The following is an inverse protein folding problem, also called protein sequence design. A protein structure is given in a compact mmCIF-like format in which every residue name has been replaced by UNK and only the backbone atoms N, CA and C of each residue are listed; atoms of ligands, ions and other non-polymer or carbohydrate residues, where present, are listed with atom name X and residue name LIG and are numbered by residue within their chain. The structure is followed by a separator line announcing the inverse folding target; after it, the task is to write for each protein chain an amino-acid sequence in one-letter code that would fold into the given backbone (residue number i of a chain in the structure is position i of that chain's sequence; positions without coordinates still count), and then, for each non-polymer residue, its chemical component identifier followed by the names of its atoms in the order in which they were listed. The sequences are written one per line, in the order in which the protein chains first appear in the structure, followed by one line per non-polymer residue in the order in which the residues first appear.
data_IF_423759977884
#
_entry.id   IF_423759977884
#
_cell.length_a   1.000
_cell.length_b   1.000
_cell.length_c   1.000
_cell.angle_alpha   90.00
_cell.angle_beta   90.00
_cell.angle_gamma   90.00
#
_symmetry.space_group_name_H-M   'P 1'
#
loop_
_entity.id
_entity.type
_entity.pdbx_description
1 polymer ?
#
# COMPACT_ATOMS: atom_id res chain seq x y z
N UNK A 1 -12.39 5.17 2.78
CA UNK A 1 -10.86 5.96 2.35
C UNK A 1 -10.00 5.65 2.06
N UNK A 2 -8.96 5.98 0.60
CA UNK A 2 -7.72 5.32 0.71
C UNK A 2 -6.70 5.91 1.56
N UNK A 3 -5.98 5.09 1.92
CA UNK A 3 -4.79 5.48 2.93
C UNK A 3 -3.37 5.17 2.44
N UNK A 4 -2.68 6.32 1.92
CA UNK A 4 -1.48 6.32 1.27
C UNK A 4 -0.40 6.15 2.19
N UNK A 5 0.36 4.55 2.23
CA UNK A 5 1.60 4.39 3.10
C UNK A 5 2.82 5.92 2.38
N UNK A 6 3.26 7.04 3.76
CA UNK A 6 4.10 7.81 3.45
C UNK A 6 5.30 6.65 3.39
N UNK A 7 6.47 7.03 2.52
CA UNK A 7 7.83 6.95 2.50
C UNK A 7 8.50 7.78 4.00
N UNK A 8 8.99 7.12 4.80
CA UNK A 8 9.58 7.70 6.07
C UNK A 8 11.00 7.32 6.66
N UNK A 9 11.83 7.99 7.14
CA UNK A 9 12.93 7.64 7.60
C UNK A 9 13.19 8.24 8.94
N UNK A 10 13.45 6.57 9.93
CA UNK A 10 13.67 7.05 10.98
C UNK A 10 15.37 7.39 11.24
N UNK A 11 15.10 8.36 11.64
CA UNK A 11 16.58 8.66 12.64
C UNK A 11 16.88 7.44 13.56
N UNK A 12 18.17 7.44 13.85
CA UNK A 12 18.75 6.80 15.05
C UNK A 12 18.30 6.62 16.37
N UNK A 13 17.64 5.77 17.18
CA UNK A 13 16.83 5.81 18.30
C UNK A 13 17.83 6.28 19.49
N UNK A 14 17.78 7.52 19.81
CA UNK A 14 18.25 8.19 21.17
C UNK A 14 17.71 7.80 22.27
N UNK A 15 18.52 7.12 23.53
CA UNK A 15 18.34 6.36 24.47
C UNK A 15 18.60 7.85 25.39
N UNK A 16 17.66 8.47 25.95
CA UNK A 16 17.79 9.65 27.15
C UNK A 16 17.95 8.75 28.73
N UNK A 17 18.83 8.71 28.99
CA UNK A 17 19.92 8.52 30.22
C UNK A 17 19.34 9.83 31.31
N UNK A 18 18.38 9.62 32.54
CA UNK A 18 18.29 10.31 33.29
C UNK A 18 18.95 10.05 35.09
N UNK A 19 20.33 10.51 34.85
CA UNK A 19 20.72 10.02 36.24
C UNK A 19 22.18 10.63 35.91
N UNK A 20 23.20 11.15 37.19
CA UNK A 20 24.38 11.55 37.54
C UNK A 20 25.25 10.98 37.01
N UNK A 21 26.32 10.59 36.35
CA UNK A 21 27.36 10.40 35.70
C UNK A 21 28.01 9.33 36.50
N UNK A 22 28.07 9.07 37.68
CA UNK A 22 28.55 8.43 38.80
C UNK A 22 27.53 7.50 39.41
N UNK A 23 26.86 6.85 38.71
CA UNK A 23 26.31 5.49 39.10
C UNK A 23 26.04 4.64 38.14
N UNK A 24 26.96 3.88 38.10
CA UNK A 24 26.85 2.71 37.34
C UNK A 24 25.51 1.58 36.61
N UNK A 25 23.92 2.61 36.65
CA UNK A 25 23.23 2.15 36.42
C UNK A 25 22.07 3.09 35.77
N UNK A 26 22.85 4.09 34.63
CA UNK A 26 22.24 4.42 33.79
C UNK A 26 21.49 4.19 32.99
N UNK A 27 20.32 3.45 33.13
CA UNK A 27 19.66 2.45 31.93
C UNK A 27 18.65 3.76 31.56
N UNK A 28 18.54 3.83 30.43
CA UNK A 28 17.41 4.80 29.42
C UNK A 28 15.87 4.25 29.69
N UNK A 29 15.28 4.67 30.69
CA UNK A 29 13.65 4.56 30.73
C UNK A 29 13.37 5.07 29.53
N UNK A 30 14.07 5.87 29.09
CA UNK A 30 12.97 6.85 27.32
C UNK A 30 14.26 6.56 26.36
N UNK A 31 13.57 6.87 25.35
CA UNK A 31 14.02 6.54 24.21
C UNK A 31 13.55 7.24 22.96
N UNK A 32 13.90 8.41 22.27
CA UNK A 32 13.27 9.06 21.34
C UNK A 32 13.96 8.68 19.97
N UNK A 33 12.63 8.71 19.42
CA UNK A 33 12.65 8.25 17.59
C UNK A 33 12.16 9.29 16.57
N UNK A 34 13.41 10.04 16.25
CA UNK A 34 12.53 10.96 15.02
C UNK A 34 12.23 10.63 13.76
N UNK A 35 11.56 10.80 12.83
CA UNK A 35 11.34 10.29 11.87
C UNK A 35 10.88 11.46 11.06
N UNK A 36 11.52 11.42 9.72
CA UNK A 36 11.48 12.87 8.91
C UNK A 36 10.96 12.23 7.50
N UNK A 37 10.60 12.98 6.70
CA UNK A 37 10.27 12.57 5.17
C UNK A 37 10.60 13.27 4.49
N UNK A 38 11.75 12.96 4.08
CA UNK A 38 12.67 13.37 2.90
C UNK A 38 12.42 13.43 1.55
N UNK A 39 11.32 13.08 0.81
CA UNK A 39 10.60 12.71 -0.04
C UNK A 39 9.16 13.39 -0.08
N UNK A 40 8.27 13.01 0.85
CA UNK A 40 6.95 13.92 0.84
C UNK A 40 7.38 14.78 1.64
N UNK A 41 6.72 16.39 0.70
CA UNK A 41 6.38 17.88 1.40
C UNK A 41 5.89 17.62 2.68
N UNK A 42 5.10 18.76 3.08
CA UNK A 42 4.24 18.77 4.73
C UNK A 42 3.29 17.81 4.70
N UNK A 43 3.10 16.71 5.57
CA UNK A 43 2.16 15.28 5.54
C UNK A 43 1.01 15.55 5.88
N UNK A 44 0.26 15.18 5.89
CA UNK A 44 -0.99 14.76 6.62
C UNK A 44 -1.72 13.85 7.06
N UNK A 45 -1.19 13.36 8.43
CA UNK A 45 -1.11 12.56 8.81
C UNK A 45 -2.51 11.89 9.30
N UNK A 46 -3.25 10.61 9.13
CA UNK A 46 -3.54 10.03 9.28
C UNK A 46 -3.75 9.24 10.25
N UNK A 47 -3.04 8.23 10.15
CA UNK A 47 -2.66 6.47 11.38
C UNK A 47 -1.28 6.61 11.11
N UNK A 48 -0.68 6.25 12.37
CA UNK A 48 0.65 5.70 12.63
C UNK A 48 0.52 4.03 12.88
N UNK A 49 0.65 2.94 12.45
CA UNK A 49 0.89 1.97 12.39
C UNK A 49 2.01 1.30 12.66
N UNK A 50 2.62 0.47 14.17
CA UNK A 50 3.49 -0.29 14.57
C UNK A 50 3.46 -1.85 15.41
N UNK A 51 4.19 -2.35 15.74
CA UNK A 51 4.55 -3.28 16.69
C UNK A 51 5.08 -2.65 17.84
N UNK A 52 4.76 -2.63 19.10
CA UNK A 52 5.31 -2.83 20.12
C UNK A 52 6.25 -3.53 20.30
N UNK A 53 7.93 -3.23 21.00
CA UNK A 53 8.49 -3.95 21.10
C UNK A 53 9.04 -3.38 23.06
N UNK A 54 8.12 -4.16 23.20
CA UNK A 54 8.67 -3.78 25.24
C UNK A 54 8.19 -2.48 25.48
N UNK A 55 7.86 -1.33 25.00
CA UNK A 55 7.28 0.04 25.02
C UNK A 55 6.13 0.31 26.31
N UNK A 56 5.69 1.04 27.44
CA UNK A 56 4.73 1.24 28.25
C UNK A 56 4.04 2.01 27.86
N UNK A 57 4.72 3.02 27.62
CA UNK A 57 3.81 4.08 27.30
C UNK A 57 4.81 4.85 25.93
N UNK A 58 3.76 5.66 25.32
CA UNK A 58 4.27 6.42 23.96
C UNK A 58 3.63 8.06 24.14
N UNK A 59 4.36 8.61 23.69
CA UNK A 59 4.17 10.29 23.59
C UNK A 59 4.72 10.68 22.17
N UNK A 60 3.69 11.20 21.19
CA UNK A 60 3.87 11.87 19.97
C UNK A 60 3.74 12.75 19.91
N UNK A 61 5.25 13.58 19.41
CA UNK A 61 5.19 14.93 19.06
C UNK A 61 5.44 15.09 17.31
N UNK A 62 4.53 16.83 16.91
CA UNK A 62 4.81 16.95 15.86
C UNK A 62 5.55 18.30 15.16
N UNK A 63 6.46 18.42 14.61
CA UNK A 63 7.04 19.64 13.74
C UNK A 63 6.23 20.33 12.86
N UNK A 64 5.80 21.24 12.74
CA UNK A 64 4.75 22.29 12.33
C UNK A 64 5.28 23.69 11.70
N UNK A 65 5.07 24.13 10.86
CA UNK A 65 5.15 25.70 10.88
C UNK A 65 4.28 26.50 11.50
N UNK A 66 4.80 27.08 12.19
CA UNK A 66 3.98 28.36 13.13
C UNK A 66 2.73 29.06 12.14
N UNK A 67 1.42 29.70 12.50
CA UNK A 67 0.38 30.16 12.23
C UNK A 67 1.13 31.45 11.35
N UNK A 68 2.32 32.38 11.58
CA UNK A 68 2.67 33.19 10.77
C UNK A 68 3.42 32.78 10.27
N UNK A 69 3.79 33.26 8.40
CA UNK A 69 4.82 33.09 7.92
C UNK A 69 5.81 33.08 8.15
N UNK A 70 6.60 33.28 9.37
CA UNK A 70 8.06 34.34 9.45
C UNK A 70 8.29 33.37 10.35
N UNK A 71 7.49 32.45 11.35
CA UNK A 71 7.87 31.90 12.64
C UNK A 71 8.38 30.92 12.06
N UNK A 72 9.58 30.29 12.89
CA UNK A 72 10.19 29.09 12.89
C UNK A 72 9.47 28.00 13.33
N UNK A 73 9.89 26.62 12.29
CA UNK A 73 8.81 25.53 12.82
C UNK A 73 8.81 25.19 14.17
N UNK A 74 7.91 24.84 15.31
CA UNK A 74 7.54 24.62 16.53
C UNK A 74 7.02 23.07 16.81
N UNK A 75 7.29 22.63 18.15
CA UNK A 75 6.59 21.19 17.76
C UNK A 75 5.93 21.35 18.74
N UNK A 76 4.81 20.52 18.42
CA UNK A 76 3.74 20.30 19.38
C UNK A 76 3.19 19.02 19.72
N UNK A 77 3.10 18.62 21.00
CA UNK A 77 2.51 17.27 21.41
C UNK A 77 0.93 16.99 21.01
N UNK A 78 0.86 16.00 20.26
CA UNK A 78 -0.50 14.93 19.94
C UNK A 78 -0.74 13.95 20.55
N UNK A 79 0.10 13.41 21.02
CA UNK A 79 0.05 12.17 21.69
C UNK A 79 0.56 11.99 22.50
N UNK A 80 -0.40 12.09 24.41
CA UNK A 80 0.83 11.72 25.81
C UNK A 80 0.54 10.95 26.21
N UNK A 81 1.75 9.74 26.81
CA UNK A 81 1.65 9.60 27.40
C UNK A 81 0.43 8.27 27.22
N UNK A 82 0.46 7.71 25.95
CA UNK A 82 -0.23 6.53 25.77
C UNK A 82 0.09 5.24 25.98
N UNK A 83 -0.65 4.50 26.65
CA UNK A 83 -0.24 3.35 27.63
C UNK A 83 -0.91 2.52 26.58
N UNK A 84 0.71 1.72 26.13
CA UNK A 84 0.69 0.57 25.21
C UNK A 84 0.95 -1.00 25.81
N UNK A 85 1.11 -0.72 27.07
CA UNK A 85 0.94 -1.79 28.16
C UNK A 85 0.16 -1.46 28.97
N UNK A 86 -0.83 -2.50 29.81
CA UNK A 86 -1.88 -1.62 30.82
C UNK A 86 -0.92 -2.13 32.14
N UNK A 87 -0.02 -2.89 31.73
CA UNK A 87 1.49 -3.28 33.22
C UNK A 87 2.65 -3.01 32.72
N UNK A 88 3.42 -1.89 32.76
CA UNK A 88 4.64 -2.18 32.31
C UNK A 88 5.79 -3.23 32.95
N UNK A 89 4.97 -3.99 34.09
CA UNK A 89 6.34 -5.18 34.59
C UNK A 89 5.79 -6.33 33.55
N UNK A 90 4.66 -6.56 32.85
CA UNK A 90 4.24 -7.73 32.32
C UNK A 90 4.45 -7.52 30.81
N UNK A 91 4.47 -9.04 29.89
CA UNK A 91 4.47 -8.90 28.75
C UNK A 91 3.26 -8.43 28.01
N UNK A 92 2.50 -8.50 28.30
CA UNK A 92 1.22 -8.09 27.70
C UNK A 92 1.08 -7.04 27.25
N UNK A 93 0.52 -6.83 25.84
CA UNK A 93 0.87 -5.59 24.96
C UNK A 93 1.79 -5.58 24.71
N UNK A 94 3.45 -5.88 25.10
CA UNK A 94 4.51 -5.62 24.60
C UNK A 94 5.02 -5.83 23.09
N UNK A 95 4.25 -6.78 22.60
CA UNK A 95 4.29 -7.63 21.25
C UNK A 95 3.48 -6.91 20.17
N UNK A 96 1.93 -5.94 20.52
CA UNK A 96 1.02 -5.95 20.01
C UNK A 96 1.33 -4.77 18.69
N UNK A 97 0.41 -5.50 17.42
CA UNK A 97 0.14 -4.68 16.76
C UNK A 97 -0.50 -3.33 16.90
N UNK A 98 -0.88 -2.00 17.04
CA UNK A 98 -1.06 -0.86 17.53
C UNK A 98 -0.85 0.02 16.26
N UNK A 99 -2.42 0.51 16.27
CA UNK A 99 -2.47 1.91 14.91
C UNK A 99 -3.00 2.87 15.53
N UNK A 100 -2.59 4.11 15.99
CA UNK A 100 -2.86 5.22 16.16
C UNK A 100 -3.72 6.38 15.35
N UNK A 101 -4.49 6.50 15.34
CA UNK A 101 -5.75 7.15 14.12
C UNK A 101 -5.70 9.01 14.86
N UNK A 102 -6.02 9.58 13.40
CA UNK A 102 -5.72 11.46 13.78
C UNK A 102 -6.60 11.89 15.06
N UNK A 103 -8.10 11.33 14.68
CA UNK A 103 -8.81 11.56 15.66
C UNK A 103 -9.04 11.19 16.97
N UNK A 104 -7.56 10.34 17.58
CA UNK A 104 -6.70 10.17 18.82
C UNK A 104 -5.79 11.36 19.21
N UNK A 105 -5.89 11.83 18.42
CA UNK A 105 -4.55 13.13 18.57
C UNK A 105 -5.28 14.16 19.21
N UNK A 106 -4.87 15.35 20.01
CA UNK A 106 -4.82 16.29 20.33
C UNK A 106 -4.51 17.60 19.90
N UNK A 107 -3.99 17.29 18.81
CA UNK A 107 -3.74 18.82 17.86
C UNK A 107 -3.93 18.15 16.24
N UNK A 108 -4.61 19.34 15.67
CA UNK A 108 -4.27 19.09 14.27
C UNK A 108 -2.83 18.87 13.69
N UNK A 109 -3.09 17.33 13.38
CA UNK A 109 -2.04 17.09 12.42
C UNK A 109 -1.55 17.07 11.09
N UNK A 110 -2.03 18.02 10.45
CA UNK A 110 -1.77 18.67 8.88
C UNK A 110 -0.84 19.00 8.56
N UNK A 111 0.15 19.37 7.64
CA UNK A 111 1.27 19.53 7.08
C UNK A 111 2.24 19.22 7.99
N UNK A 112 2.45 18.03 8.38
CA UNK A 112 3.67 17.76 9.36
C UNK A 112 4.93 18.12 8.57
N UNK A 113 5.73 18.34 9.45
CA UNK A 113 7.35 18.67 9.24
C UNK A 113 8.58 17.01 9.30
N UNK A 114 8.09 16.95 10.80
CA UNK A 114 8.84 16.14 11.10
C UNK A 114 7.93 15.25 12.26
N UNK A 115 8.37 13.61 12.73
CA UNK A 115 7.47 13.31 13.75
C UNK A 115 8.43 12.82 14.90
N UNK A 116 8.27 12.94 16.17
CA UNK A 116 9.01 12.50 17.38
C UNK A 116 8.09 11.72 18.22
N UNK A 117 8.86 10.66 18.24
CA UNK A 117 8.11 9.30 18.61
C UNK A 117 8.94 9.17 20.39
N UNK A 118 8.43 9.94 21.52
CA UNK A 118 8.95 9.50 22.89
C UNK A 118 8.29 8.22 23.29
N UNK A 119 9.46 7.00 23.65
CA UNK A 119 8.93 6.05 24.06
C UNK A 119 9.21 6.18 25.30
N UNK A 120 8.64 5.55 26.37
CA UNK A 120 9.03 5.38 27.43
C UNK A 120 8.83 3.96 28.36
N UNK A 121 9.74 3.10 29.20
CA UNK A 121 9.55 2.38 29.81
C UNK A 121 9.83 2.17 31.23
N UNK A 122 9.28 2.38 32.24
CA UNK A 122 9.34 2.65 33.58
C UNK A 122 9.66 1.40 34.17
N UNK A 123 9.59 0.04 33.71
CA UNK A 123 10.22 -1.39 34.36
C UNK A 123 11.43 -1.40 34.17
N UNK A 124 12.56 -1.98 35.21
CA UNK A 124 13.91 -2.10 35.02
C UNK A 124 14.20 -3.53 34.13
N UNK A 125 12.56 -4.52 33.92
CA UNK A 125 12.81 -5.76 33.72
C UNK A 125 13.26 -5.49 31.53
N UNK A 126 12.79 -4.36 31.18
CA UNK A 126 13.49 -4.36 29.79
C UNK A 126 14.30 -3.43 29.44
N UNK A 127 14.99 -4.20 29.07
CA UNK A 127 16.54 -3.66 29.11
C UNK A 127 16.79 -2.75 27.43
N UNK A 128 16.49 -3.69 26.67
CA UNK A 128 15.63 -2.81 25.08
C UNK A 128 13.94 -2.94 25.15
N UNK A 129 13.98 -1.80 24.66
CA UNK A 129 12.76 -1.15 23.69
C UNK A 129 12.32 -0.27 22.83
N UNK A 130 11.83 -0.98 21.75
CA UNK A 130 11.37 0.51 20.53
C UNK A 130 10.06 0.09 20.47
N UNK A 131 10.05 0.66 19.15
CA UNK A 131 8.93 0.20 17.90
C UNK A 131 9.21 -0.24 16.73
N UNK A 132 8.75 -1.75 16.61
CA UNK A 132 8.97 -2.28 15.37
C UNK A 132 8.33 -2.22 13.99
N UNK A 133 8.11 -2.17 12.63
CA UNK A 133 7.18 -2.31 11.78
C UNK A 133 6.66 -0.88 11.56
N UNK A 134 7.19 0.60 11.83
CA UNK A 134 6.59 1.42 11.97
C UNK A 134 6.46 2.46 10.74
N UNK A 135 5.23 1.95 10.16
CA UNK A 135 4.87 2.80 8.98
C UNK A 135 3.63 3.84 8.82
N UNK A 136 3.53 4.86 8.17
CA UNK A 136 3.11 6.14 8.35
C UNK A 136 1.95 6.40 7.08
N UNK A 137 0.57 6.60 7.63
CA UNK A 137 -0.06 6.96 6.69
C UNK A 137 -0.80 8.43 6.57
N UNK A 138 -0.54 9.23 5.26
CA UNK A 138 -1.71 10.15 4.93
C UNK A 138 -3.34 9.78 4.73
N UNK A 139 -3.81 10.85 4.94
CA UNK A 139 -4.85 11.35 4.33
C UNK A 139 -4.77 10.66 2.60
N UNK A 140 -5.26 10.02 2.08
CA UNK A 140 -5.27 9.53 0.38
C UNK A 140 -6.32 11.00 0.08
N UNK A 141 -5.17 11.50 -0.84
CA UNK A 141 -6.90 12.48 -2.12
C UNK A 141 -7.85 11.53 -1.89
N UNK A 142 -8.85 12.30 -2.11
CA UNK A 142 -10.05 11.40 -2.80
C UNK A 142 -9.23 11.47 -4.29
N UNK A 143 -8.89 10.35 -4.80
CA UNK A 143 -9.14 10.41 -6.62
C UNK A 143 -9.79 11.92 -6.97
N UNK A 144 -9.40 12.78 -7.44
CA UNK A 144 -10.92 13.57 -7.95
C UNK A 144 -11.73 12.82 -8.39
N UNK A 145 -13.15 12.81 -7.92
CA UNK A 145 -13.86 12.24 -8.38
C UNK A 145 -13.95 11.76 -10.22
N UNK A 146 -13.22 10.26 -10.19
CA UNK A 146 -13.74 10.42 -11.52
C UNK A 146 -14.76 10.16 -11.94
N UNK A 147 -15.56 11.99 -12.22
CA UNK A 147 -17.27 11.95 -12.12
C UNK A 147 -17.36 10.89 -13.32
N UNK A 148 -18.28 10.05 -12.93
CA UNK A 148 -18.59 8.96 -14.43
C UNK A 148 -19.07 9.58 -14.76
N UNK A 149 -18.37 9.82 -15.90
CA UNK A 149 -18.92 10.69 -16.87
C UNK A 149 -20.85 10.49 -17.01
N UNK A 150 -21.59 11.93 -16.90
CA UNK A 150 -22.77 11.63 -16.57
C UNK A 150 -23.90 10.36 -17.75
N UNK A 151 -22.77 10.35 -18.63
CA UNK A 151 -23.65 9.12 -19.46
C UNK A 151 -23.78 7.72 -18.33
N UNK A 152 -23.17 7.40 -17.48
CA UNK A 152 -23.00 6.37 -16.76
C UNK A 152 -23.93 6.80 -15.40
N UNK A 153 -23.83 7.57 -15.51
CA UNK A 153 -24.43 7.66 -13.75
C UNK A 153 -26.31 7.70 -14.13
N UNK A 154 -26.92 7.66 -15.68
CA UNK A 154 -27.92 7.37 -15.90
C UNK A 154 -27.97 6.07 -16.54
N UNK A 155 -28.73 4.65 -15.90
CA UNK A 155 -29.23 4.04 -16.96
C UNK A 155 -30.72 4.50 -17.46
N UNK A 156 -30.01 5.26 -18.92
CA UNK A 156 -30.96 5.81 -19.83
C UNK A 156 -32.69 5.37 -18.92
N UNK A 157 -33.37 6.26 -18.61
CA UNK A 157 -34.78 5.55 -18.71
C UNK A 157 -34.97 5.68 -20.06
N UNK A 158 -35.50 4.40 -20.69
CA UNK A 158 -36.35 4.84 -22.06
C UNK A 158 -37.75 5.29 -22.03
N UNK A 159 -37.25 6.68 -22.27
CA UNK A 159 -37.81 8.02 -22.46
C UNK A 159 -38.87 7.28 -23.63
N UNK A 160 -40.39 6.80 -23.60
CA UNK A 160 -41.35 6.46 -24.27
C UNK A 160 -41.73 7.31 -25.62
N UNK A 161 -40.75 7.57 -26.73
CA UNK A 161 -41.00 8.55 -27.51
C UNK A 161 -41.94 7.51 -28.39
N UNK A 162 -43.19 7.60 -28.37
CA UNK A 162 -44.15 7.60 -29.15
C UNK A 162 -43.72 6.88 -30.47
N UNK A 163 -43.84 5.67 -31.05
CA UNK A 163 -44.14 5.19 -32.34
C UNK A 163 -43.75 5.88 -33.53
N UNK A 164 -42.47 5.52 -33.69
CA UNK A 164 -41.72 5.84 -35.42
C UNK A 164 -41.08 3.84 -35.85
N UNK A 165 -41.73 3.65 -36.73
CA UNK A 165 -41.01 2.20 -37.16
C UNK A 165 -40.02 0.85 -36.81
N UNK A 166 -39.95 0.49 -36.47
CA UNK A 166 -39.37 -0.64 -36.22
C UNK A 166 -38.59 -0.92 -37.45
N UNK A 167 -37.39 -0.35 -38.10
CA UNK A 167 -36.65 -1.36 -38.93
C UNK A 167 -34.89 -0.56 -38.58
N UNK A 168 -34.31 -1.68 -38.82
CA UNK A 168 -32.61 -1.76 -38.92
C UNK A 168 -32.35 -1.60 -36.72
N UNK A 169 -32.76 -2.95 -35.95
CA UNK A 169 -31.98 -3.36 -35.63
C UNK A 169 -31.86 -4.90 -36.04
N UNK A 170 -30.33 -5.26 -36.36
CA UNK A 170 -29.85 -6.36 -36.83
C UNK A 170 -30.19 -7.58 -35.73
N UNK A 171 -31.06 -8.47 -36.27
CA UNK A 171 -31.56 -9.54 -35.65
C UNK A 171 -30.31 -10.08 -34.29
N UNK A 172 -31.10 -9.94 -33.24
CA UNK A 172 -29.76 -10.85 -32.34
C UNK A 172 -29.32 -12.35 -32.74
N UNK A 173 -29.91 -13.17 -32.74
CA UNK A 173 -29.97 -14.43 -33.36
C UNK A 173 -29.03 -14.50 -34.39
N UNK A 174 -29.62 -13.62 -35.82
CA UNK A 174 -28.29 -13.22 -36.87
C UNK A 174 -26.89 -13.17 -36.37
N UNK A 175 -27.22 -11.57 -35.46
CA UNK A 175 -25.18 -11.51 -35.02
C UNK A 175 -25.04 -12.91 -34.23
N UNK A 176 -25.75 -12.94 -33.35
CA UNK A 176 -24.96 -14.46 -32.76
C UNK A 176 -24.49 -15.52 -33.43
N UNK A 177 -25.55 -15.75 -34.76
CA UNK A 177 -25.07 -16.46 -35.02
C UNK A 177 -23.61 -16.58 -36.11
N UNK A 178 -23.08 -15.28 -36.98
CA UNK A 178 -22.45 -14.80 -37.73
C UNK A 178 -20.86 -14.80 -37.24
N UNK A 179 -21.27 -14.10 -35.67
CA UNK A 179 -20.00 -14.69 -34.55
C UNK A 179 -19.74 -15.92 -34.17
N UNK A 180 -20.81 -16.80 -34.14
CA UNK A 180 -20.06 -17.95 -33.36
C UNK A 180 -19.98 -19.06 -34.60
N UNK A 181 -19.98 -18.79 -35.88
CA UNK A 181 -19.27 -18.78 -37.30
C UNK A 181 -18.05 -18.67 -37.22
N UNK A 182 -17.55 -17.53 -37.16
CA UNK A 182 -16.19 -17.06 -37.15
C UNK A 182 -15.44 -17.47 -36.30
N UNK A 183 -16.16 -17.72 -34.92
CA UNK A 183 -15.19 -18.73 -34.02
C UNK A 183 -15.23 -20.23 -34.27
N UNK A 184 -16.13 -20.89 -34.78
CA UNK A 184 -15.98 -22.01 -35.47
C UNK A 184 -14.52 -22.43 -36.50
N UNK A 185 -14.86 -21.55 -37.01
CA UNK A 185 -13.63 -20.94 -38.10
C UNK A 185 -12.49 -20.71 -37.84
N UNK A 186 -12.00 -20.21 -36.83
CA UNK A 186 -11.40 -19.60 -35.77
C UNK A 186 -10.68 -21.03 -35.34
N UNK A 187 -11.31 -21.92 -34.66
CA UNK A 187 -10.90 -23.36 -34.03
C UNK A 187 -10.86 -24.53 -34.90
N UNK A 188 -10.94 -24.25 -36.50
CA UNK A 188 -11.46 -25.41 -37.23
C UNK A 188 -9.69 -24.88 -37.96
N UNK A 189 -9.43 -23.71 -38.00
CA UNK A 189 -8.20 -23.18 -38.60
C UNK A 189 -6.52 -23.32 -37.30
N UNK A 190 -7.18 -23.13 -36.06
CA UNK A 190 -6.62 -24.02 -35.01
C UNK A 190 -6.34 -25.11 -34.85
N UNK A 191 -7.33 -25.87 -35.03
CA UNK A 191 -7.04 -27.46 -35.09
C UNK A 191 -6.17 -27.88 -36.27
N UNK A 192 -6.66 -27.36 -37.23
CA UNK A 192 -5.59 -27.63 -38.51
C UNK A 192 -4.82 -27.16 -38.96
N UNK A 193 -4.19 -26.50 -38.27
CA UNK A 193 -2.88 -26.01 -37.91
C UNK A 193 -1.74 -27.22 -37.76
N UNK A 194 -1.45 -28.16 -38.72
CA UNK A 194 -0.52 -29.02 -39.40
C UNK A 194 0.56 -27.62 -38.88
N UNK A 195 1.81 -28.20 -38.23
CA UNK A 195 3.41 -27.32 -37.61
C UNK A 195 4.11 -27.05 -39.19
N UNK A 196 3.19 -26.82 -39.81
CA UNK A 196 4.09 -25.69 -41.09
C UNK A 196 4.18 -24.07 -40.72
N UNK A 197 5.81 -25.16 -40.14
CA UNK A 197 6.88 -23.29 -39.91
C UNK A 197 6.46 -22.41 -40.54
N UNK A 198 5.63 -21.52 -40.25
CA UNK A 198 5.78 -20.20 -41.14
C UNK A 198 7.35 -19.87 -40.70
N UNK A 199 7.60 -19.71 -41.81
CA UNK A 199 9.39 -19.63 -41.69
C UNK A 199 9.67 -18.14 -41.24
N UNK A 200 9.92 -17.86 -40.11
CA UNK A 200 10.61 -16.63 -39.40
C UNK A 200 11.89 -16.76 -40.70
N UNK A 201 11.77 -15.48 -41.44
CA UNK A 201 12.74 -14.98 -42.36
C UNK A 201 14.34 -14.52 -41.67
N UNK A 202 15.04 -15.54 -40.65
CA UNK A 202 15.89 -14.52 -40.26
C UNK A 202 16.82 -13.67 -41.36
N UNK A 203 17.00 -12.68 -41.64
CA UNK A 203 18.16 -11.62 -42.18
C UNK A 203 19.47 -11.82 -41.12
N UNK A 204 19.58 -13.16 -41.76
CA UNK A 204 21.20 -13.23 -40.77
C UNK A 204 22.32 -11.95 -41.65
N UNK A 205 22.80 -11.16 -41.38
CA UNK A 205 24.22 -10.46 -41.48
C UNK A 205 25.26 -11.49 -41.03
N UNK A 206 25.95 -12.13 -41.99
CA UNK A 206 27.64 -12.11 -41.62
C UNK A 206 28.39 -11.98 -40.33
N UNK A 207 28.69 -12.67 -39.59
CA UNK A 207 29.82 -13.69 -39.73
C UNK A 207 29.71 -14.38 -38.56
N UNK A 208 30.16 -15.93 -38.76
CA UNK A 208 30.69 -17.01 -37.84
C UNK A 208 31.97 -17.30 -37.63
N UNK A 209 32.85 -17.94 -36.85
CA UNK A 209 32.43 -18.55 -35.91
C UNK A 209 33.95 -19.02 -34.76
N UNK A 210 33.77 -20.35 -33.74
CA UNK A 210 33.04 -20.76 -33.18
C UNK A 210 33.36 -21.20 -31.56
N UNK A 211 32.80 -21.55 -30.85
CA UNK A 211 33.12 -22.42 -29.80
C UNK A 211 32.13 -22.86 -28.75
N UNK A 212 31.68 -24.10 -28.61
CA UNK A 212 30.82 -25.23 -27.97
C UNK A 212 29.99 -24.65 -27.15
N UNK A 213 29.27 -26.30 -27.03
CA UNK A 213 27.65 -25.76 -26.21
C UNK A 213 26.98 -25.49 -24.69
N UNK A 214 26.21 -25.33 -24.86
CA UNK A 214 25.60 -25.01 -23.66
C UNK A 214 24.73 -25.91 -23.41
N UNK A 215 24.54 -27.06 -22.08
CA UNK A 215 23.63 -28.30 -21.75
C UNK A 215 22.26 -27.96 -21.69
N UNK A 216 20.90 -28.21 -22.19
CA UNK A 216 19.81 -28.15 -21.74
C UNK A 216 19.16 -28.61 -20.61
N UNK A 217 18.77 -27.71 -19.64
CA UNK A 217 18.20 -28.25 -18.62
C UNK A 217 16.76 -27.08 -18.50
N UNK A 218 15.76 -28.24 -18.69
CA UNK A 218 14.39 -28.29 -17.95
C UNK A 218 13.88 -27.36 -17.58
N UNK A 219 12.89 -26.43 -18.27
CA UNK A 219 11.76 -25.61 -17.61
C UNK A 219 10.42 -26.13 -18.09
N UNK A 220 10.22 -27.20 -16.72
CA UNK A 220 8.66 -27.04 -16.72
C UNK A 220 7.90 -26.23 -16.96
N UNK A 221 7.30 -25.90 -17.59
CA UNK A 221 6.07 -25.03 -17.30
C UNK A 221 4.49 -25.18 -17.06
N UNK A 222 4.10 -25.48 -15.65
CA UNK A 222 2.62 -25.41 -14.90
C UNK A 222 2.25 -24.37 -14.92
N UNK A 223 1.33 -24.27 -16.24
CA UNK A 223 0.45 -22.94 -16.03
C UNK A 223 -0.98 -23.49 -16.03
N UNK A 224 -1.49 -24.06 -15.05
CA UNK A 224 -2.73 -24.02 -14.74
C UNK A 224 -3.83 -22.64 -14.44
N UNK A 225 -4.64 -22.63 -15.64
CA UNK A 225 -5.90 -21.99 -16.34
C UNK A 225 -6.56 -21.69 -15.40
N UNK A 226 -6.42 -20.76 -14.45
CA UNK A 226 -7.99 -20.27 -13.49
C UNK A 226 -9.27 -20.07 -14.14
N UNK A 227 -9.36 -20.77 -16.00
CA UNK A 227 -10.81 -19.83 -16.66
C UNK A 227 -11.50 -21.17 -17.04
N UNK A 228 -11.02 -22.67 -16.19
CA UNK A 228 -12.11 -23.58 -16.37
C UNK A 228 -13.16 -23.36 -15.10
N UNK A 229 -12.91 -23.08 -14.02
CA UNK A 229 -14.00 -23.10 -12.77
C UNK A 229 -15.45 -22.22 -13.09
N UNK A 230 -15.24 -21.66 -13.83
CA UNK A 230 -16.44 -20.52 -14.12
C UNK A 230 -17.58 -21.20 -15.06
N UNK A 231 -17.56 -22.17 -15.38
CA UNK A 231 -18.56 -22.80 -16.64
C UNK A 231 -19.43 -24.06 -16.25
N UNK A 232 -19.46 -24.42 -14.44
CA UNK A 232 -19.97 -25.25 -13.85
C UNK A 232 -21.45 -24.44 -12.97
N UNK A 233 -21.09 -23.17 -13.52
CA UNK A 233 -22.22 -22.80 -12.27
C UNK A 233 -23.51 -21.85 -13.24
N UNK A 234 -24.24 -22.25 -14.57
CA UNK A 234 -25.16 -21.98 -15.23
C UNK A 234 -26.06 -23.00 -16.25
N UNK A 235 -26.47 -23.90 -15.06
CA UNK A 235 -27.34 -25.30 -15.43
C UNK A 235 -28.60 -25.01 -14.43
#
# INVERSE_FOLDING_TARGET
MARLPVLCHVKGAVALQVGDVKTEQGRPGVVVLDVTFPHAGPVNLQEITFKNYYTAFLSVRVLKRGSLSHCPPKWFTCLRDYSLMPNPHTEEGAQDYISVFKHQMLCNVDKVLELRLILRQPSPLWLTFTLDDLRIYQRGQQSPRVSFPAWLSHPVAFEKTAFLPEQDLPDPNKVSSEVQQMWVLTEMIRANHSVARIGRFDVSWSARPPGLPLSASSVKTERLCLCCRWMAAMT
#
